data_IF_161218817323
#
_entry.id   IF_161218817323
#
_cell.length_a   1.000
_cell.length_b   1.000
_cell.length_c   1.000
_cell.angle_alpha   90.00
_cell.angle_beta   90.00
_cell.angle_gamma   90.00
#
_symmetry.space_group_name_H-M   'P 1'
#
loop_
_entity.id
_entity.type
_entity.pdbx_description
1 polymer ?
#
# COMPACT_ATOMS: atom_id res chain seq x y z
N UNK A 1 -0.13 -26.66 -33.94
CA UNK A 1 -1.34 -25.68 -32.95
C UNK A 1 -0.48 -25.30 -31.64
N UNK A 2 -0.50 -24.21 -31.87
CA UNK A 2 0.20 -23.16 -30.82
C UNK A 2 -0.39 -22.85 -29.34
N UNK A 3 0.04 -23.67 -28.48
CA UNK A 3 -0.66 -23.54 -26.94
C UNK A 3 -0.26 -22.03 -26.29
N UNK A 4 -0.95 -21.03 -25.97
CA UNK A 4 -0.25 -20.35 -25.47
C UNK A 4 -0.25 -20.32 -23.93
N UNK A 5 0.98 -19.98 -23.64
CA UNK A 5 1.17 -19.69 -21.78
C UNK A 5 0.75 -18.53 -21.29
N UNK A 6 -0.63 -18.36 -20.62
CA UNK A 6 -1.09 -17.79 -19.89
C UNK A 6 -0.24 -17.31 -18.32
N UNK A 7 1.43 -15.97 -19.33
CA UNK A 7 1.51 -15.67 -17.95
C UNK A 7 0.73 -14.33 -17.24
N UNK A 8 0.93 -15.60 -15.77
CA UNK A 8 -0.07 -14.16 -14.71
C UNK A 8 0.72 -13.52 -14.22
N UNK A 9 -0.26 -12.15 -13.76
CA UNK A 9 0.56 -11.62 -12.68
C UNK A 9 0.99 -10.59 -12.67
N UNK A 10 1.24 -9.38 -13.58
CA UNK A 10 1.39 -8.56 -13.03
C UNK A 10 1.10 -7.74 -11.90
N UNK A 11 1.24 -7.72 -10.54
CA UNK A 11 0.76 -6.86 -9.78
C UNK A 11 1.29 -5.73 -9.15
N UNK A 12 0.37 -4.82 -9.16
CA UNK A 12 0.75 -3.72 -8.52
C UNK A 12 0.77 -3.67 -7.27
N UNK A 13 1.74 -2.58 -6.30
CA UNK A 13 1.81 -2.49 -4.88
C UNK A 13 1.18 -0.93 -4.62
N UNK A 14 0.06 -0.35 -3.95
CA UNK A 14 0.08 0.11 -3.25
C UNK A 14 -0.25 0.78 -1.93
N UNK A 15 0.78 1.35 -1.36
CA UNK A 15 0.78 1.59 0.09
C UNK A 15 0.50 3.23 0.41
N UNK A 16 -0.40 2.97 1.48
CA UNK A 16 -0.96 4.52 1.96
C UNK A 16 -0.13 4.87 3.33
N UNK A 17 0.94 6.13 3.18
CA UNK A 17 1.28 6.49 4.26
C UNK A 17 1.00 7.14 4.59
N UNK A 18 0.47 7.17 6.32
CA UNK A 18 0.27 8.15 6.61
C UNK A 18 1.38 9.18 7.25
N UNK A 19 2.50 8.26 7.42
CA UNK A 19 3.48 8.82 8.38
C UNK A 19 5.07 8.67 7.59
N UNK A 20 5.13 9.83 6.42
CA UNK A 20 6.35 9.80 5.86
C UNK A 20 7.46 10.33 5.99
N UNK A 21 7.32 11.07 7.46
CA UNK A 21 8.43 11.73 8.69
C UNK A 21 9.34 11.20 9.01
N UNK A 22 9.49 9.79 8.90
CA UNK A 22 10.12 8.89 10.29
C UNK A 22 11.06 7.63 9.09
N UNK A 23 11.38 7.44 7.72
CA UNK A 23 12.53 6.85 7.39
C UNK A 23 13.77 7.64 7.71
N UNK A 24 14.45 6.91 8.54
CA UNK A 24 16.12 7.36 8.99
C UNK A 24 17.03 6.91 7.50
N UNK A 25 17.75 7.89 7.77
CA UNK A 25 18.58 8.29 7.03
C UNK A 25 20.16 7.05 6.87
N UNK A 26 19.31 6.02 6.39
CA UNK A 26 20.38 4.90 5.61
C UNK A 26 20.20 3.78 5.14
N UNK A 27 19.53 4.61 4.17
CA UNK A 27 19.36 3.91 2.64
C UNK A 27 19.54 4.12 1.30
N UNK A 28 20.35 2.95 0.57
CA UNK A 28 20.85 3.49 -0.57
C UNK A 28 19.72 4.32 -1.16
N UNK A 29 19.60 5.44 -1.87
CA UNK A 29 18.90 5.83 -2.49
C UNK A 29 18.33 5.05 -3.91
N UNK A 30 17.34 4.18 -3.22
CA UNK A 30 16.57 3.58 -4.38
C UNK A 30 16.09 4.25 -5.51
N UNK A 31 16.33 5.07 -6.40
CA UNK A 31 15.79 5.69 -7.79
C UNK A 31 14.88 5.94 -7.66
N UNK A 32 14.69 6.83 -7.55
CA UNK A 32 12.69 7.05 -7.97
C UNK A 32 12.82 7.40 -9.69
N UNK A 33 11.85 6.78 -10.54
CA UNK A 33 11.67 7.21 -11.90
C UNK A 33 11.35 8.89 -11.47
N UNK A 34 11.93 9.38 -12.55
CA UNK A 34 11.75 11.09 -12.90
C UNK A 34 10.60 11.50 -12.97
N UNK A 35 9.52 12.66 -12.56
CA UNK A 35 8.09 12.97 -12.63
C UNK A 35 7.93 13.21 -14.04
N UNK A 36 6.96 12.73 -14.48
CA UNK A 36 6.45 12.85 -15.67
C UNK A 36 5.98 14.25 -15.36
N UNK A 37 6.24 15.45 -16.00
CA UNK A 37 5.20 16.65 -16.17
C UNK A 37 4.68 16.76 -17.84
N UNK A 38 3.48 17.13 -17.85
CA UNK A 38 2.42 17.74 -18.95
C UNK A 38 2.12 18.61 -18.87
N UNK A 39 1.31 19.07 -20.09
CA UNK A 39 0.51 20.62 -19.64
C UNK A 39 -1.18 19.84 -18.92
N UNK A 40 -1.21 21.08 -18.52
CA UNK A 40 -2.53 21.40 -17.67
C UNK A 40 -3.62 20.69 -18.56
N UNK A 41 -3.86 21.01 -20.11
CA UNK A 41 -4.70 20.48 -20.93
C UNK A 41 -4.91 18.96 -20.98
N UNK A 42 -3.06 18.50 -21.30
CA UNK A 42 -3.01 16.89 -21.47
C UNK A 42 -3.64 16.00 -20.30
N UNK A 43 -2.93 16.81 -18.73
CA UNK A 43 -3.46 16.48 -17.91
C UNK A 43 -5.41 16.27 -17.33
N UNK A 44 -6.10 17.11 -17.98
CA UNK A 44 -7.66 17.12 -17.71
C UNK A 44 -8.32 15.94 -19.13
N UNK A 45 -7.28 15.78 -20.15
CA UNK A 45 -7.87 15.11 -21.07
C UNK A 45 -7.27 13.63 -20.58
N UNK A 46 -6.35 13.13 -20.14
CA UNK A 46 -6.30 12.30 -19.75
C UNK A 46 -6.91 11.68 -18.45
N UNK A 47 -7.34 12.67 -17.72
CA UNK A 47 -8.63 12.50 -16.49
C UNK A 47 -9.97 12.12 -17.30
N UNK A 48 -10.66 12.92 -18.07
CA UNK A 48 -11.91 12.57 -19.12
C UNK A 48 -11.99 11.05 -19.43
N UNK A 49 -10.59 10.85 -20.36
CA UNK A 49 -10.37 9.68 -21.11
C UNK A 49 -10.40 8.63 -20.12
N UNK A 50 -9.91 8.50 -19.13
CA UNK A 50 -9.87 7.20 -17.76
C UNK A 50 -8.23 6.82 -17.93
N UNK A 51 -7.51 7.43 -18.34
CA UNK A 51 -6.10 7.70 -18.64
C UNK A 51 -5.00 7.78 -17.41
N UNK A 52 -5.72 8.31 -16.65
CA UNK A 52 -5.27 8.76 -15.14
C UNK A 52 -5.94 8.10 -13.88
N UNK A 53 -5.26 7.12 -13.63
CA UNK A 53 -5.89 6.34 -12.54
C UNK A 53 -5.71 6.76 -10.70
N UNK A 54 -4.94 7.47 -11.15
CA UNK A 54 -5.27 8.45 -9.56
C UNK A 54 -5.01 10.14 -9.74
N UNK A 55 -5.78 10.46 -9.34
CA UNK A 55 -5.86 12.07 -9.54
C UNK A 55 -5.97 12.70 -8.30
N UNK A 56 -4.89 13.97 -8.21
CA UNK A 56 -5.22 15.18 -7.08
C UNK A 56 -5.32 16.11 -7.56
N UNK A 57 -5.92 17.98 -6.99
CA UNK A 57 -6.03 18.72 -7.41
C UNK A 57 -5.68 19.81 -5.77
N UNK A 58 -4.81 20.15 -5.91
CA UNK A 58 -4.32 21.13 -4.87
C UNK A 58 -5.43 22.32 -4.69
N UNK A 59 -6.66 22.57 -3.64
CA UNK A 59 -7.52 23.69 -4.12
C UNK A 59 -6.89 24.91 -2.93
N UNK A 60 -5.78 24.76 -2.38
CA UNK A 60 -5.14 25.28 -0.99
C UNK A 60 -4.33 26.17 -1.03
N UNK A 61 -3.42 26.34 -2.50
CA UNK A 61 -2.45 26.65 -2.22
C UNK A 61 -2.14 28.23 -2.69
N UNK A 62 -3.45 28.18 -3.62
CA UNK A 62 -3.28 29.47 -4.12
C UNK A 62 -4.54 30.12 -4.95
N UNK A 63 -5.17 31.08 -4.97
CA UNK A 63 -6.62 30.84 -5.50
C UNK A 63 -6.25 30.46 -7.30
N UNK A 64 -5.62 31.48 -8.32
CA UNK A 64 -4.74 31.26 -9.37
C UNK A 64 -3.80 30.34 -9.58
N UNK A 65 -3.25 29.46 -8.44
CA UNK A 65 -2.47 28.47 -9.16
C UNK A 65 -3.06 26.88 -8.73
N UNK A 66 -3.39 26.24 -9.35
CA UNK A 66 -4.06 24.89 -8.85
C UNK A 66 -2.53 23.82 -9.23
N UNK A 67 -2.31 23.09 -8.48
CA UNK A 67 -1.25 22.17 -8.89
C UNK A 67 -2.18 20.70 -9.03
N UNK A 68 -2.12 19.63 -9.57
CA UNK A 68 -2.29 18.90 -9.82
C UNK A 68 -1.39 17.65 -10.09
N UNK A 69 -1.33 16.48 -9.35
CA UNK A 69 -0.44 15.23 -9.66
C UNK A 69 -1.05 13.74 -9.92
N UNK A 70 -0.66 12.73 -10.48
CA UNK A 70 -1.29 11.43 -10.36
C UNK A 70 -0.77 10.59 -11.29
N UNK A 71 -1.29 9.50 -11.32
CA UNK A 71 -0.73 8.36 -11.83
C UNK A 71 -1.49 7.57 -12.91
N UNK A 72 -0.55 8.36 -14.23
CA UNK A 72 -1.69 7.24 -15.56
C UNK A 72 -1.20 6.05 -15.67
N UNK A 73 -2.05 5.11 -16.50
CA UNK A 73 -2.25 4.16 -17.10
C UNK A 73 -0.84 4.56 -17.57
N UNK A 74 -0.49 4.67 -18.54
CA UNK A 74 1.22 4.48 -19.83
C UNK A 74 1.99 4.59 -18.35
N UNK A 75 2.20 5.58 -17.54
CA UNK A 75 3.42 5.17 -16.70
C UNK A 75 3.61 3.90 -15.83
N UNK A 76 2.24 3.46 -15.39
CA UNK A 76 2.43 2.30 -14.86
C UNK A 76 2.60 0.77 -15.70
N UNK A 77 2.19 1.05 -17.21
CA UNK A 77 2.57 -0.17 -18.22
C UNK A 77 3.72 -0.18 -18.57
N UNK A 78 4.82 1.21 -18.44
CA UNK A 78 6.30 1.08 -18.61
C UNK A 78 6.77 0.51 -17.64
N UNK A 79 6.28 0.72 -16.36
CA UNK A 79 7.06 -0.10 -15.17
C UNK A 79 7.07 -1.49 -15.74
N UNK A 80 5.93 -1.64 -15.72
CA UNK A 80 5.29 -3.17 -15.64
C UNK A 80 6.30 -3.70 -17.43
N UNK A 81 6.52 -3.21 -18.09
CA UNK A 81 6.82 -3.43 -19.65
C UNK A 81 8.44 -3.64 -19.33
N UNK A 82 9.25 -2.88 -18.38
CA UNK A 82 10.34 -3.10 -17.97
C UNK A 82 10.80 -4.15 -16.96
N UNK A 83 9.64 -5.19 -17.06
CA UNK A 83 9.82 -5.93 -15.92
C UNK A 83 10.51 -6.03 -14.69
N UNK A 84 9.32 -4.66 -14.11
CA UNK A 84 9.25 -4.67 -13.09
C UNK A 84 7.95 -4.18 -12.27
N UNK A 85 8.14 -3.98 -10.97
CA UNK A 85 6.73 -4.15 -10.16
C UNK A 85 6.86 -2.50 -9.64
N UNK A 86 5.65 -1.93 -10.11
CA UNK A 86 4.93 -0.27 -10.19
C UNK A 86 4.83 -0.73 -8.25
N UNK A 87 5.42 -0.18 -7.49
CA UNK A 87 4.65 0.41 -5.84
C UNK A 87 4.82 1.99 -6.19
N UNK A 88 3.28 2.32 -5.80
CA UNK A 88 2.55 3.58 -5.48
C UNK A 88 2.53 3.63 -4.25
N UNK A 89 3.14 4.78 -3.82
CA UNK A 89 2.74 5.68 -2.74
C UNK A 89 1.47 6.86 -2.76
N UNK A 90 0.38 6.31 -2.24
CA UNK A 90 -1.10 7.43 -2.58
C UNK A 90 -1.60 6.87 -1.46
N UNK A 91 -2.67 8.87 -0.75
CA UNK A 91 -3.43 8.40 0.16
C UNK A 91 -4.49 7.21 -0.15
N UNK A 92 -5.43 7.39 0.87
CA UNK A 92 -6.79 6.86 0.92
C UNK A 92 -8.06 6.66 -0.10
N UNK A 93 -7.91 7.98 -0.44
CA UNK A 93 -8.44 8.24 -1.85
C UNK A 93 -7.62 7.93 -2.89
N UNK A 94 -6.85 7.87 -3.14
CA UNK A 94 -5.93 7.47 -4.13
C UNK A 94 -5.95 6.10 -4.27
N UNK A 95 -5.88 4.84 -3.35
CA UNK A 95 -5.81 4.02 -3.53
C UNK A 95 -7.63 3.21 -3.62
N UNK A 96 -8.70 4.33 -3.21
CA UNK A 96 -10.33 3.98 -3.91
C UNK A 96 -10.14 4.26 -5.41
N UNK A 97 -9.48 5.64 -6.11
CA UNK A 97 -9.32 5.67 -7.07
C UNK A 97 -8.69 4.67 -8.19
N UNK A 98 -7.49 3.74 -7.80
CA UNK A 98 -7.21 2.64 -8.26
C UNK A 98 -8.28 1.43 -7.79
N UNK A 99 -8.71 0.84 -7.16
CA UNK A 99 -9.45 0.18 -6.94
C UNK A 99 -11.18 0.09 -7.93
N UNK A 100 -11.36 1.52 -7.93
CA UNK A 100 -12.35 2.22 -8.81
C UNK A 100 -12.48 1.43 -9.88
N UNK A 101 -11.21 1.94 -10.40
CA UNK A 101 -11.10 1.72 -12.11
C UNK A 101 -10.37 0.46 -12.12
N UNK A 102 -10.62 -0.87 -11.24
CA UNK A 102 -10.32 -2.11 -11.99
C UNK A 102 -8.67 -2.51 -11.78
N UNK A 103 -7.92 -1.39 -11.08
CA UNK A 103 -5.95 -1.83 -11.38
C UNK A 103 -6.35 -2.96 -10.14
N UNK A 104 -5.90 -4.20 -10.48
CA UNK A 104 -5.18 -5.42 -10.21
C UNK A 104 -3.53 -5.13 -9.15
N UNK A 105 -4.33 -4.57 -7.45
CA UNK A 105 -3.19 -4.28 -6.95
C UNK A 105 -3.28 -5.26 -5.13
N UNK A 106 -2.19 -5.61 -4.93
CA UNK A 106 -1.97 -5.57 -3.63
C UNK A 106 -2.12 -3.83 -2.79
N UNK A 107 -2.84 -4.00 -1.97
CA UNK A 107 -3.27 -2.73 -1.26
C UNK A 107 -2.87 -2.47 0.19
N UNK A 108 -2.30 -2.36 1.12
CA UNK A 108 -1.78 -2.31 1.58
C UNK A 108 -1.96 -0.92 2.99
N UNK A 109 -2.72 -0.69 4.10
CA UNK A 109 -2.92 0.82 4.43
C UNK A 109 -1.68 0.79 5.69
N UNK A 110 -0.81 1.16 5.85
CA UNK A 110 0.11 1.86 6.61
C UNK A 110 -0.60 2.60 7.93
N UNK A 111 -1.07 1.83 9.74
CA UNK A 111 -1.49 3.04 9.98
C UNK A 111 -0.23 2.96 11.68
N UNK A 112 -0.26 3.92 11.83
CA UNK A 112 0.77 4.62 13.76
C UNK A 112 -0.32 3.51 14.33
N UNK A 113 0.59 3.16 15.10
CA UNK A 113 -0.14 2.21 16.61
C UNK A 113 -1.09 2.93 17.56
N UNK A 114 -0.76 4.66 17.80
CA UNK A 114 -2.24 5.21 17.97
C UNK A 114 -1.99 6.55 17.50
N UNK A 115 -2.86 7.18 17.44
CA UNK A 115 -2.85 8.97 16.90
C UNK A 115 -1.73 9.16 17.94
N UNK A 116 -1.69 9.26 19.45
CA UNK A 116 -0.83 9.62 19.67
C UNK A 116 0.37 9.86 19.32
N UNK A 117 0.63 8.32 18.64
CA UNK A 117 1.97 8.09 18.75
C UNK A 117 2.85 8.85 17.03
N UNK A 118 1.44 9.31 16.46
CA UNK A 118 1.28 9.71 15.24
C UNK A 118 1.63 11.51 15.39
N UNK A 119 0.97 12.01 16.03
CA UNK A 119 1.25 13.06 16.82
C UNK A 119 2.85 13.76 17.54
N UNK A 120 3.08 12.21 18.54
CA UNK A 120 4.63 12.57 18.81
C UNK A 120 5.42 12.58 17.49
N UNK A 121 5.65 11.81 16.60
CA UNK A 121 5.97 11.84 15.32
C UNK A 121 6.55 13.27 14.65
N UNK A 122 4.90 13.33 14.00
CA UNK A 122 4.78 14.52 13.03
C UNK A 122 5.89 16.07 14.48
N UNK A 123 5.28 16.00 15.57
CA UNK A 123 6.27 17.13 16.54
C UNK A 123 7.38 17.48 16.70
N UNK A 124 8.00 15.52 16.23
CA UNK A 124 9.49 15.35 16.65
C UNK A 124 10.23 16.14 15.07
N UNK A 125 9.67 15.68 14.13
CA UNK A 125 10.15 16.16 12.74
C UNK A 125 10.44 17.95 12.79
N UNK A 126 9.95 18.60 13.64
CA UNK A 126 10.16 19.69 13.65
C UNK A 126 9.62 20.82 12.49
N UNK A 127 9.15 20.34 11.79
CA UNK A 127 9.08 20.95 10.03
C UNK A 127 7.42 21.75 9.93
N UNK A 128 6.65 21.02 10.97
CA UNK A 128 5.29 21.58 11.09
C UNK A 128 4.90 22.49 11.83
N UNK A 129 4.02 23.36 11.77
CA UNK A 129 3.11 23.98 13.11
C UNK A 129 2.28 23.33 13.26
N UNK A 130 1.31 24.07 14.72
CA UNK A 130 0.54 23.26 15.64
C UNK A 130 -0.84 22.99 14.63
N UNK A 131 -0.84 24.14 13.59
CA UNK A 131 -2.27 24.03 13.26
C UNK A 131 -1.87 22.91 12.15
N UNK A 132 -1.29 22.65 11.48
CA UNK A 132 -1.01 21.86 10.44
C UNK A 132 -0.76 20.68 10.92
N UNK A 133 -0.31 20.13 11.81
CA UNK A 133 -0.20 18.93 12.46
C UNK A 133 -1.65 18.06 13.32
N UNK A 134 -2.80 19.44 13.78
CA UNK A 134 -4.10 19.24 13.90
C UNK A 134 -4.63 19.00 13.16
N UNK A 135 -4.48 19.31 11.68
CA UNK A 135 -4.98 19.41 10.20
C UNK A 135 -4.58 17.51 9.97
N UNK A 136 -3.40 17.40 10.05
CA UNK A 136 -2.76 16.20 9.80
C UNK A 136 -3.35 14.73 11.09
N UNK A 137 -3.76 15.78 12.27
CA UNK A 137 -4.42 14.43 12.87
C UNK A 137 -5.86 14.38 12.86
N UNK A 138 -6.65 15.26 12.34
CA UNK A 138 -7.93 15.21 11.89
C UNK A 138 -8.23 14.50 10.74
N UNK A 139 -7.49 14.22 9.71
CA UNK A 139 -7.57 13.41 8.69
C UNK A 139 -7.14 11.96 8.87
N UNK A 140 -5.69 11.90 9.55
CA UNK A 140 -5.65 10.15 10.20
C UNK A 140 -6.28 9.61 11.07
N UNK A 141 -7.55 10.49 11.61
CA UNK A 141 -8.56 10.10 12.42
C UNK A 141 -9.78 9.75 11.54
N UNK A 142 -9.77 10.53 10.18
CA UNK A 142 -10.84 10.02 9.34
C UNK A 142 -10.50 8.70 8.70
N UNK A 143 -9.22 8.73 8.53
CA UNK A 143 -9.16 7.21 7.79
C UNK A 143 -9.07 6.40 8.40
N UNK A 144 -8.62 6.13 9.58
CA UNK A 144 -8.30 4.93 10.67
C UNK A 144 -10.40 4.80 10.66
N UNK A 145 -11.27 5.80 10.72
CA UNK A 145 -12.78 5.39 10.79
C UNK A 145 -12.88 4.67 9.44
N UNK A 146 -12.53 5.40 8.55
CA UNK A 146 -13.02 5.02 7.04
C UNK A 146 -12.15 3.30 6.86
N UNK A 147 -11.01 2.88 7.18
CA UNK A 147 -10.71 1.80 7.58
C UNK A 147 -11.20 0.94 7.65
N UNK A 148 -11.89 1.02 8.71
CA UNK A 148 -12.76 0.44 10.25
C UNK A 148 -14.34 0.31 9.24
N UNK A 149 -14.62 0.99 8.00
CA UNK A 149 -15.85 0.44 7.55
C UNK A 149 -16.13 -0.26 6.43
N UNK A 150 -17.22 -0.45 5.89
CA UNK A 150 -17.55 -1.85 5.22
C UNK A 150 -16.60 -1.38 3.39
N UNK A 151 -16.63 -0.44 3.01
CA UNK A 151 -16.14 0.29 2.04
C UNK A 151 -14.50 0.47 2.13
N UNK A 152 -14.16 0.86 3.17
CA UNK A 152 -12.39 0.49 3.48
C UNK A 152 -11.97 -0.94 3.18
N UNK A 153 -12.35 -1.70 4.18
CA UNK A 153 -11.94 -3.22 3.86
C UNK A 153 -12.33 -3.38 2.57
N UNK A 154 -13.00 -3.06 1.14
CA UNK A 154 -12.70 -3.25 0.32
C UNK A 154 -11.45 -2.91 -0.59
N UNK A 155 -10.97 -1.40 -0.03
CA UNK A 155 -10.08 -0.90 -0.70
C UNK A 155 -8.49 -1.39 -0.06
N UNK A 156 -8.98 -1.84 0.71
CA UNK A 156 -7.48 -2.47 1.44
C UNK A 156 -7.31 -3.82 1.61
N UNK A 157 -6.53 -4.45 1.32
CA UNK A 157 -6.29 -6.12 1.39
C UNK A 157 -5.89 -6.51 2.50
N UNK A 158 -4.35 -5.60 3.26
CA UNK A 158 -3.95 -5.69 4.48
C UNK A 158 -3.88 -4.35 5.12
N UNK A 159 -4.03 -4.16 6.22
CA UNK A 159 -3.98 -3.36 7.35
C UNK A 159 -2.24 -3.58 8.36
N UNK A 160 -1.22 -2.83 7.93
CA UNK A 160 -0.59 -3.43 8.89
C UNK A 160 0.39 -1.84 9.72
N UNK A 161 0.30 -2.33 11.14
CA UNK A 161 0.95 -1.53 12.36
C UNK A 161 2.47 -0.61 12.34
N UNK A 162 2.36 0.05 12.10
CA UNK A 162 3.78 0.80 12.17
C UNK A 162 4.67 1.37 13.49
N UNK A 163 4.93 -0.03 14.08
CA UNK A 163 5.56 0.44 15.26
C UNK A 163 7.34 0.64 15.57
N UNK A 164 7.89 -0.22 14.63
CA UNK A 164 9.09 0.16 14.29
C UNK A 164 9.60 0.28 13.15
N UNK A 165 10.75 0.87 12.28
CA UNK A 165 10.96 0.90 10.75
C UNK A 165 10.92 -1.58 10.44
N UNK A 166 11.89 -1.70 11.17
CA UNK A 166 12.69 -2.86 10.64
C UNK A 166 11.34 -4.23 11.32
N UNK A 167 10.73 -4.19 12.09
CA UNK A 167 9.43 -5.19 11.87
C UNK A 167 8.65 -5.20 11.08
N UNK A 168 8.56 -3.47 10.81
CA UNK A 168 7.25 -2.98 9.69
C UNK A 168 7.74 -3.82 8.20
N UNK A 169 8.98 -3.46 7.88
CA UNK A 169 9.72 -3.79 6.72
C UNK A 169 9.77 -5.69 6.72
N UNK A 170 10.27 -6.17 8.15
CA UNK A 170 9.89 -7.87 7.72
C UNK A 170 7.77 -7.99 7.96
N UNK A 171 7.50 -7.49 8.33
CA UNK A 171 5.83 -7.33 8.18
C UNK A 171 5.46 -7.25 6.34
N UNK A 172 6.52 -6.58 5.63
CA UNK A 172 6.01 -6.26 4.61
C UNK A 172 6.56 -6.95 3.55
N UNK A 173 7.51 -7.92 4.05
CA UNK A 173 8.23 -8.67 3.40
C UNK A 173 7.54 -9.76 3.25
N UNK A 174 6.76 -10.24 4.75
CA UNK A 174 5.87 -12.03 4.65
C UNK A 174 4.99 -11.59 3.90
N UNK A 175 4.22 -10.63 3.51
CA UNK A 175 3.12 -10.29 3.05
C UNK A 175 3.42 -10.03 1.25
N UNK A 176 4.42 -9.77 0.66
CA UNK A 176 4.85 -9.37 -0.66
C UNK A 176 5.07 -11.43 -0.94
N UNK A 177 6.08 -11.32 -0.13
CA UNK A 177 6.43 -12.97 -0.20
C UNK A 177 5.63 -13.82 -0.18
N UNK A 178 4.26 -14.16 0.84
CA UNK A 178 2.82 -14.46 0.40
C UNK A 178 2.20 -14.37 -1.43
N UNK A 179 2.46 -12.97 -1.83
CA UNK A 179 1.39 -12.92 -3.11
C UNK A 179 2.49 -12.95 -4.21
N UNK A 180 3.49 -12.62 -3.94
CA UNK A 180 4.68 -12.45 -4.93
C UNK A 180 5.83 -13.59 -4.46
N UNK A 181 5.78 -14.88 -4.38
CA UNK A 181 7.39 -15.21 -3.76
C UNK A 181 8.05 -15.03 -4.61
N UNK A 182 8.24 -14.66 -6.00
CA UNK A 182 8.90 -14.08 -7.38
C UNK A 182 9.80 -13.23 -7.10
N UNK A 183 9.02 -12.01 -6.59
CA UNK A 183 9.77 -11.06 -5.68
C UNK A 183 10.75 -11.10 -4.53
N UNK A 184 10.16 -11.33 -3.74
CA UNK A 184 10.22 -11.51 -2.12
C UNK A 184 10.58 -12.92 -2.18
N UNK A 185 11.19 -13.56 -2.40
CA UNK A 185 11.27 -15.24 -1.94
C UNK A 185 10.92 -15.43 0.14
N UNK A 186 10.12 -16.77 -0.34
CA UNK A 186 10.42 -16.85 1.24
C UNK A 186 11.76 -17.55 2.11
N UNK A 187 11.25 -16.35 3.20
CA UNK A 187 13.11 -16.67 4.24
C UNK A 187 12.88 -18.77 4.24
N UNK A 188 13.86 -19.00 3.71
CA UNK A 188 14.00 -20.26 4.11
C UNK A 188 14.51 -20.86 5.37
N UNK A 189 13.80 -21.30 6.03
CA UNK A 189 14.12 -21.34 7.24
C UNK A 189 15.01 -22.37 7.35
N UNK A 190 16.72 -21.79 7.33
CA UNK A 190 17.38 -23.20 7.71
C UNK A 190 17.39 -23.88 8.38
N UNK A 191 17.04 -25.00 8.63
CA UNK A 191 17.38 -26.16 9.17
C UNK A 191 18.93 -26.59 9.33
N UNK A 192 19.29 -25.74 10.43
CA UNK A 192 20.50 -26.12 11.43
C UNK A 192 20.27 -27.28 11.98
N UNK A 193 20.35 -28.31 11.69
CA UNK A 193 21.02 -29.84 12.44
C UNK A 193 20.76 -29.39 14.13
N UNK A 194 19.91 -29.69 14.77
CA UNK A 194 20.13 -29.72 16.16
C UNK A 194 21.07 -30.91 16.38
N UNK A 195 21.61 -30.96 18.03
CA UNK A 195 20.87 -30.63 19.13
C UNK A 195 21.72 -30.67 20.57
N UNK A 196 20.63 -29.67 21.20
CA UNK A 196 21.34 -30.26 22.53
C UNK A 196 21.16 -28.74 23.74
N UNK A 197 20.43 -28.33 24.00
CA UNK A 197 20.13 -28.36 25.39
C UNK A 197 20.02 -27.07 26.04
N UNK A 198 18.27 -26.85 27.26
CA UNK A 198 18.34 -25.98 28.07
C UNK A 198 17.98 -24.76 27.76
N UNK A 199 17.10 -23.84 27.88
CA UNK A 199 16.17 -23.98 29.25
C UNK A 199 14.94 -23.36 29.10
N UNK A 200 13.42 -23.81 29.24
CA UNK A 200 12.30 -23.20 28.95
C UNK A 200 12.17 -21.99 29.54
N UNK A 201 11.42 -20.99 29.16
CA UNK A 201 10.23 -20.18 29.55
C UNK A 201 9.37 -19.85 28.39
N UNK A 202 8.17 -19.77 28.47
CA UNK A 202 7.30 -19.70 27.70
C UNK A 202 6.20 -18.33 27.68
N UNK A 203 6.11 -17.31 26.91
CA UNK A 203 5.09 -16.30 26.89
C UNK A 203 5.42 -15.23 26.20
N UNK A 204 4.45 -15.45 24.32
CA UNK A 204 3.74 -14.80 23.67
C UNK A 204 3.61 -15.30 22.56
N UNK A 205 1.95 -16.19 22.88
CA UNK A 205 1.21 -16.18 22.27
C UNK A 205 0.35 -14.71 21.24
N UNK A 206 0.62 -14.50 20.06
CA UNK A 206 -0.05 -13.87 19.60
C UNK A 206 -0.16 -14.06 17.78
N UNK A 207 -0.60 -15.21 17.39
CA UNK A 207 -1.56 -15.81 16.40
C UNK A 207 -2.74 -15.03 16.15
N UNK A 208 -2.88 -13.84 15.66
CA UNK A 208 -4.52 -13.83 15.17
C UNK A 208 -4.62 -13.73 13.64
N UNK A 209 -4.56 -14.58 12.89
CA UNK A 209 -4.70 -14.47 11.39
C UNK A 209 -6.26 -14.62 10.97
N UNK A 210 -6.82 -13.60 11.34
CA UNK A 210 -7.99 -14.08 11.43
C UNK A 210 -8.39 -14.49 10.24
N UNK A 211 -8.47 -16.02 9.61
CA UNK A 211 -9.24 -16.51 8.56
C UNK A 211 -10.90 -16.66 8.84
N UNK A 212 -11.37 -16.21 8.16
CA UNK A 212 -12.61 -16.45 7.87
C UNK A 212 -12.87 -17.00 6.07
N UNK A 213 -12.49 -17.90 5.64
CA UNK A 213 -12.98 -18.35 4.61
C UNK A 213 -14.47 -19.28 4.77
N UNK A 214 -15.21 -19.15 4.11
CA UNK A 214 -16.06 -20.06 3.93
C UNK A 214 -16.37 -20.08 2.75
N UNK A 215 -16.02 -21.08 2.01
CA UNK A 215 -16.09 -21.60 0.78
C UNK A 215 -17.53 -22.28 0.57
N UNK A 216 -18.64 -21.17 -0.13
CA UNK A 216 -19.91 -22.47 -0.78
C UNK A 216 -19.74 -22.71 -2.17
N UNK A 217 -19.29 -23.47 -2.73
CA UNK A 217 -19.61 -24.19 -3.54
C UNK A 217 -21.28 -24.39 -4.43
N UNK A 218 -21.46 -24.09 -5.82
CA UNK A 218 -22.65 -24.37 -5.84
C UNK A 218 -23.51 -25.54 -6.36
N UNK A 219 -24.78 -25.44 -5.49
CA UNK A 219 -25.41 -26.79 -5.41
C UNK A 219 -25.82 -26.72 -7.16
N UNK A 220 -25.71 -28.09 -7.72
CA UNK A 220 -26.07 -28.38 -9.08
C UNK A 220 -27.30 -29.49 -8.68
N UNK A 221 -28.19 -28.86 -9.62
CA UNK A 221 -29.30 -30.03 -10.38
C UNK A 221 -29.93 -31.05 -9.36
N UNK A 222 -31.21 -30.80 -9.46
CA UNK A 222 -32.06 -31.68 -9.66
C UNK A 222 -33.26 -32.00 -10.23
N UNK A 223 -32.65 -33.04 -11.50
CA UNK A 223 -33.84 -33.41 -12.30
C UNK A 223 -34.47 -34.34 -11.56
N UNK A 224 -35.35 -34.47 -11.73
CA UNK A 224 -36.14 -35.74 -10.81
C UNK A 224 -37.76 -35.50 -10.85
#
# INVERSE_FOLDING_TARGET
GGGKGKGGGGGIMTASMMDSGCLGENEAEVPRPPNLVISSAEFQSQVASGQMLEHHKDLFTNSMVTFRWGVSKGALQEVIRSGRIPLIECETEGAEQLRKRGVDCLSIFLRPPTLKVFERRLRLSLTESDREIQIRQAKARAELDFIHSPEGRKIFDYVLVHRHQHDTVNDLKRIISHHRPDIVPPEVATLASEPSSSSLNPSSSYMDVSRQTSVRGPLGGGMG
#
